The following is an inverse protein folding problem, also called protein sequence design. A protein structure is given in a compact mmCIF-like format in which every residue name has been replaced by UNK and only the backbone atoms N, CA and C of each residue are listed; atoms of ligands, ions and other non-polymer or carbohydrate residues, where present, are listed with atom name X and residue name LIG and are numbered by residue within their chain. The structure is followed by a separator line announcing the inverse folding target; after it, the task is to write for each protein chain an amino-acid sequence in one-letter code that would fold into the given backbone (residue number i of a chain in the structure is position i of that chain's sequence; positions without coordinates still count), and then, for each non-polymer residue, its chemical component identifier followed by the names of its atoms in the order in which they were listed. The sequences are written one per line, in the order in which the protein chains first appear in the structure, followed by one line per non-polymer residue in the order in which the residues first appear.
data_IF_742810333031
#
_entry.id   IF_742810333031
#
_cell.length_a   1.000
_cell.length_b   1.000
_cell.length_c   1.000
_cell.angle_alpha   90.00
_cell.angle_beta   90.00
_cell.angle_gamma   90.00
#
_symmetry.space_group_name_H-M   'P 1'
#
loop_
_entity.id
_entity.type
_entity.pdbx_description
1 polymer ?
#
# COMPACT_ATOMS: atom_id res chain seq x y z
N UNK A 1 -1.45 -17.36 1.34
CA UNK A 1 -1.65 -17.17 2.69
C UNK A 1 -3.01 -16.07 3.13
N UNK A 2 -3.54 -16.30 3.50
CA UNK A 2 -5.07 -15.28 3.88
C UNK A 2 -4.52 -14.16 4.25
N UNK A 3 -4.79 -12.87 3.81
CA UNK A 3 -4.55 -11.54 5.10
C UNK A 3 -5.76 -11.58 6.32
N UNK A 4 -6.54 -12.06 6.41
CA UNK A 4 -7.72 -11.90 7.38
C UNK A 4 -7.85 -13.71 7.35
N UNK A 5 -7.80 -14.01 8.37
CA UNK A 5 -7.50 -15.95 8.63
C UNK A 5 -9.52 -15.56 10.26
N UNK A 6 -9.36 -14.54 10.68
CA UNK A 6 -11.09 -14.30 11.74
C UNK A 6 -11.54 -12.88 11.93
N UNK A 7 -12.94 -12.92 11.93
CA UNK A 7 -12.81 -11.06 12.29
C UNK A 7 -12.66 -11.27 13.72
N UNK A 8 -12.36 -9.62 13.65
CA UNK A 8 -11.80 -9.51 15.21
C UNK A 8 -10.53 -9.75 15.86
N UNK A 9 -9.63 -10.01 14.95
CA UNK A 9 -8.08 -10.38 15.35
C UNK A 9 -7.34 -10.02 14.48
N UNK A 10 -6.29 -9.68 14.01
CA UNK A 10 -4.44 -9.20 13.67
C UNK A 10 -4.98 -9.49 12.10
N UNK A 11 -4.38 -9.21 11.02
CA UNK A 11 -4.85 -10.22 9.78
C UNK A 11 -2.71 -9.99 9.63
N UNK A 12 -2.75 -10.98 8.53
CA UNK A 12 -1.37 -11.42 8.23
C UNK A 12 -1.01 -9.89 6.73
N UNK A 13 -0.18 -9.56 7.10
CA UNK A 13 0.89 -8.54 5.89
C UNK A 13 1.94 -9.26 5.66
N UNK A 14 2.35 -8.23 4.74
CA UNK A 14 3.33 -8.43 3.78
C UNK A 14 4.53 -7.10 3.86
N UNK A 15 4.83 -6.59 4.37
CA UNK A 15 5.30 -5.21 4.49
C UNK A 15 6.45 -5.41 3.76
N UNK A 16 7.09 -4.55 2.66
CA UNK A 16 8.17 -4.12 1.49
C UNK A 16 8.70 -3.37 2.01
N UNK A 17 10.36 -3.91 2.60
CA UNK A 17 11.13 -2.77 2.99
C UNK A 17 12.13 -2.18 1.11
N UNK A 18 11.85 -1.26 0.98
CA UNK A 18 12.89 -0.83 -0.24
C UNK A 18 14.21 0.35 -0.03
N UNK A 19 14.83 -0.23 -0.46
CA UNK A 19 15.91 0.65 -0.33
C UNK A 19 16.49 0.94 -1.71
N UNK A 20 16.97 1.98 -2.45
CA UNK A 20 17.66 2.36 -3.24
C UNK A 20 19.31 2.58 -3.27
N UNK A 21 20.06 1.60 -3.96
CA UNK A 21 21.58 1.98 -4.14
C UNK A 21 21.95 2.68 -5.65
N UNK A 22 23.12 3.25 -5.40
CA UNK A 22 24.04 4.13 -6.37
C UNK A 22 25.80 3.82 -6.42
N UNK A 23 25.82 3.35 -6.91
CA UNK A 23 27.40 2.97 -7.12
C UNK A 23 28.07 2.66 -5.52
N UNK A 24 27.57 0.95 -5.42
CA UNK A 24 27.62 0.70 -3.62
C UNK A 24 27.43 1.86 -2.77
N UNK A 25 26.73 2.53 -2.58
CA UNK A 25 25.82 3.60 -1.83
C UNK A 25 24.94 3.28 -1.53
N UNK A 26 24.12 3.51 -0.07
CA UNK A 26 22.83 3.36 -0.82
C UNK A 26 21.80 5.05 -0.65
N UNK A 27 21.64 5.15 -1.36
CA UNK A 27 21.18 6.79 -2.10
C UNK A 27 19.94 7.35 -0.58
N UNK A 28 19.16 6.37 -0.06
CA UNK A 28 18.52 6.89 0.95
C UNK A 28 19.51 7.39 2.12
N UNK A 29 20.29 7.09 2.61
CA UNK A 29 21.02 7.76 3.37
C UNK A 29 20.86 8.74 4.27
N UNK A 30 20.78 8.68 5.55
CA UNK A 30 20.39 10.38 5.82
C UNK A 30 21.72 10.53 7.06
N UNK A 31 22.24 11.75 7.05
CA UNK A 31 23.12 12.18 7.35
C UNK A 31 23.05 12.26 9.13
N UNK A 32 21.80 12.89 9.51
CA UNK A 32 21.35 13.02 10.76
C UNK A 32 20.33 12.94 11.02
N UNK A 33 19.64 12.68 11.93
CA UNK A 33 18.32 12.49 12.54
C UNK A 33 17.27 13.87 12.86
N UNK A 34 17.93 14.82 12.54
CA UNK A 34 17.01 16.32 12.63
C UNK A 34 17.10 17.03 11.12
N UNK A 35 18.21 16.14 10.03
CA UNK A 35 18.07 16.74 8.62
C UNK A 35 16.86 16.26 8.04
N UNK A 36 16.83 16.88 7.31
CA UNK A 36 15.47 16.32 6.02
C UNK A 36 16.06 15.14 5.00
N UNK A 37 15.34 14.22 4.87
CA UNK A 37 15.07 13.00 3.93
C UNK A 37 16.16 13.78 2.68
N UNK A 38 16.93 12.64 2.12
CA UNK A 38 17.83 13.25 0.74
C UNK A 38 16.31 13.49 -0.11
N UNK A 39 17.01 14.11 -1.40
CA UNK A 39 15.51 14.60 -2.40
C UNK A 39 15.08 13.08 -3.33
N UNK A 40 16.05 12.23 -3.65
CA UNK A 40 15.90 10.91 -4.09
C UNK A 40 15.03 10.00 -3.01
N UNK A 41 15.37 10.28 -1.57
CA UNK A 41 14.30 9.22 -0.70
C UNK A 41 13.17 10.19 -0.49
N UNK A 42 13.17 11.59 -0.24
CA UNK A 42 11.87 12.25 -0.35
C UNK A 42 11.02 11.69 -2.12
N UNK A 43 11.59 12.08 -2.55
CA UNK A 43 10.60 11.51 -3.81
C UNK A 43 10.23 10.35 -3.99
N UNK A 44 10.85 9.19 -3.78
CA UNK A 44 10.67 8.01 -3.85
C UNK A 44 9.48 7.71 -2.49
N UNK A 45 9.15 7.84 -1.68
CA UNK A 45 8.04 8.20 -0.33
C UNK A 45 7.23 9.16 -1.32
N UNK A 46 6.90 9.82 -1.81
CA UNK A 46 5.91 10.87 -2.89
C UNK A 46 5.34 10.34 -3.74
N UNK A 47 6.04 9.27 -4.93
CA UNK A 47 5.59 8.61 -5.39
C UNK A 47 4.64 7.48 -5.17
N UNK A 48 5.13 6.28 -4.29
CA UNK A 48 5.16 5.24 -3.41
C UNK A 48 3.18 5.84 -2.88
N UNK A 49 3.54 6.82 -2.35
CA UNK A 49 1.62 7.63 -1.35
C UNK A 49 0.88 8.23 -2.77
N UNK A 50 1.24 8.29 -3.52
CA UNK A 50 0.80 9.12 -4.90
C UNK A 50 0.10 7.86 -5.60
N UNK A 51 0.72 7.29 -5.91
CA UNK A 51 0.54 5.70 -6.32
C UNK A 51 -0.35 4.35 -5.78
N UNK A 52 -0.17 4.89 -4.36
CA UNK A 52 -0.83 4.19 -3.79
C UNK A 52 -2.22 3.64 -3.45
N UNK A 53 -3.64 4.23 -4.22
CA UNK A 53 -4.58 3.94 -4.23
C UNK A 53 -5.01 2.75 -5.43
N UNK A 54 -3.94 3.59 -6.11
CA UNK A 54 -3.66 2.12 -7.91
C UNK A 54 -3.20 0.99 -7.08
N UNK A 55 -1.98 0.72 -6.65
CA UNK A 55 -1.35 -0.06 -6.20
C UNK A 55 -2.03 -1.16 -4.91
N UNK A 56 -2.97 -0.46 -4.72
CA UNK A 56 -3.79 -1.18 -3.55
C UNK A 56 -4.66 -2.95 -4.00
N UNK A 57 -4.74 -2.27 -5.76
CA UNK A 57 -4.94 -3.79 -6.29
C UNK A 57 -3.79 -4.87 -6.64
N UNK A 58 -2.50 -4.13 -6.73
CA UNK A 58 -1.59 -5.66 -6.59
C UNK A 58 -0.87 -5.85 -5.26
N UNK A 59 -1.55 -5.29 -4.54
CA UNK A 59 -0.77 -5.29 -2.86
C UNK A 59 -2.08 -5.64 -1.85
N UNK A 60 -3.00 -5.82 -2.12
CA UNK A 60 -4.40 -6.06 -1.65
C UNK A 60 -5.77 -7.34 -2.71
N UNK A 61 -4.91 -7.95 -3.35
CA UNK A 61 -5.66 -8.37 -4.84
C UNK A 61 -7.12 -8.75 -4.18
N UNK A 62 -7.49 -9.52 -2.89
CA UNK A 62 -8.54 -10.56 -2.81
C UNK A 62 -9.60 -9.72 -2.12
N UNK A 63 -11.28 -10.04 -2.00
CA UNK A 63 -12.01 -9.53 -1.15
C UNK A 63 -11.57 -9.89 0.30
N UNK A 64 -10.80 -11.09 0.20
CA UNK A 64 -10.63 -11.04 2.15
C UNK A 64 -9.17 -9.86 2.30
N UNK A 65 -8.24 -9.40 1.27
CA UNK A 65 -7.03 -8.35 1.83
C UNK A 65 -8.32 -6.97 2.55
N UNK A 66 -9.07 -6.67 2.25
CA UNK A 66 -9.61 -5.83 2.63
C UNK A 66 -10.58 -5.87 3.88
N UNK A 67 -10.59 -6.73 4.41
CA UNK A 67 -10.97 -7.43 5.34
C UNK A 67 -10.03 -6.97 6.84
N UNK A 68 -8.72 -7.03 6.46
CA UNK A 68 -7.58 -6.79 7.37
C UNK A 68 -7.80 -5.41 7.34
N UNK A 69 -7.72 -4.30 6.40
CA UNK A 69 -7.88 -2.94 6.18
C UNK A 69 -8.72 -2.48 6.46
N UNK A 70 -9.60 -2.61 7.58
CA UNK A 70 -9.89 -1.89 8.96
C UNK A 70 -9.48 -0.97 10.08
N UNK A 71 -9.70 -0.42 10.80
CA UNK A 71 -9.72 0.71 11.39
C UNK A 71 -9.20 0.03 12.86
N UNK A 72 -8.18 0.13 13.88
CA UNK A 72 -7.83 -0.38 14.95
C UNK A 72 -7.25 -1.93 15.07
N UNK A 73 -6.77 -2.22 13.47
CA UNK A 73 -5.64 -3.42 13.61
C UNK A 73 -4.09 -3.25 12.84
N UNK A 74 -4.05 -2.02 12.86
CA UNK A 74 -2.62 -1.49 12.71
C UNK A 74 -2.45 -1.37 11.03
N UNK A 75 -3.65 -1.75 10.52
CA UNK A 75 -3.56 -1.85 9.11
C UNK A 75 -3.51 -0.37 8.33
N UNK A 76 -2.61 -0.06 7.85
CA UNK A 76 -2.95 1.40 7.15
C UNK A 76 -4.20 1.89 5.91
N UNK A 77 -5.24 2.49 6.71
CA UNK A 77 -6.49 2.80 5.50
C UNK A 77 -6.64 4.16 4.61
N UNK A 78 -5.08 4.70 5.41
CA UNK A 78 -5.05 5.80 4.27
C UNK A 78 -3.61 6.52 3.77
N UNK A 79 -3.55 7.39 2.64
CA UNK A 79 -2.50 7.74 2.14
C UNK A 79 -1.71 8.78 2.59
N UNK A 80 -0.50 8.07 3.68
CA UNK A 80 0.35 8.76 4.55
C UNK A 80 1.84 8.26 4.45
N UNK A 81 2.21 8.78 5.10
CA UNK A 81 3.80 8.76 5.51
C UNK A 81 4.35 9.46 6.93
N UNK A 82 5.09 8.45 7.05
CA UNK A 82 6.15 9.74 8.52
C UNK A 82 7.41 9.04 8.64
N UNK A 83 8.53 9.40 9.44
CA UNK A 83 10.09 9.17 9.69
C UNK A 83 8.94 8.53 10.90
N UNK A 84 9.72 7.02 11.10
CA UNK A 84 9.54 6.35 12.41
C UNK A 84 8.17 5.93 12.24
N UNK A 85 7.07 6.47 11.30
CA UNK A 85 5.96 6.12 11.91
C UNK A 85 5.28 5.28 11.42
N UNK A 86 4.52 3.79 12.70
CA UNK A 86 4.33 2.82 12.50
C UNK A 86 2.84 2.48 11.83
N UNK A 87 1.93 4.12 11.98
CA UNK A 87 1.00 3.99 11.61
C UNK A 87 0.69 4.42 10.65
N UNK A 88 1.28 5.15 9.78
CA UNK A 88 1.33 5.53 8.37
C UNK A 88 1.47 4.42 7.31
N UNK A 89 1.17 4.62 5.86
CA UNK A 89 1.13 3.80 5.44
C UNK A 89 2.12 3.60 4.84
N UNK A 90 3.21 4.46 4.45
CA UNK A 90 4.64 4.20 4.03
C UNK A 90 5.58 4.66 5.39
N UNK A 91 6.52 4.20 5.67
CA UNK A 91 7.46 4.45 6.63
C UNK A 91 8.77 4.95 6.38
N UNK A 92 9.26 5.77 6.47
CA UNK A 92 10.71 6.34 6.29
C UNK A 92 11.28 5.88 7.56
N UNK A 93 12.18 4.12 7.38
CA UNK A 93 13.40 4.07 7.90
C UNK A 93 14.70 5.20 8.32
N UNK A 94 15.20 5.51 9.17
CA UNK A 94 16.12 6.32 9.56
C UNK A 94 17.19 5.97 9.97
N UNK A 95 18.52 5.36 9.86
CA UNK A 95 19.61 5.04 10.69
C UNK A 95 20.82 5.81 10.41
N UNK A 96 20.72 7.30 10.96
CA UNK A 96 22.03 8.14 10.74
C UNK A 96 23.36 7.27 11.37
N UNK A 97 23.80 6.47 12.09
CA UNK A 97 24.71 6.00 12.95
C UNK A 97 25.04 4.73 11.60
N UNK A 98 24.15 3.81 10.93
CA UNK A 98 24.58 3.10 9.63
C UNK A 98 23.13 3.32 8.90
N UNK A 99 23.68 4.73 8.04
CA UNK A 99 23.16 4.72 6.71
C UNK A 99 22.65 4.08 5.20
N UNK A 100 23.49 2.78 5.63
CA UNK A 100 23.34 2.11 4.90
C UNK A 100 21.94 0.92 4.81
N UNK A 101 21.05 1.30 6.39
CA UNK A 101 20.08 0.40 6.31
C UNK A 101 18.56 1.44 6.18
N UNK A 102 19.23 2.98 6.04
CA UNK A 102 18.33 3.55 5.69
C UNK A 102 17.46 2.79 4.37
N UNK A 103 15.44 2.96 4.49
CA UNK A 103 14.71 2.32 3.65
C UNK A 103 13.50 2.90 3.90
N UNK A 104 12.29 2.92 2.97
CA UNK A 104 11.15 2.59 3.10
C UNK A 104 10.33 1.07 3.81
N UNK A 105 9.71 1.46 4.45
CA UNK A 105 8.52 0.57 4.56
C UNK A 105 7.27 0.72 3.79
N UNK A 106 6.89 0.19 2.77
CA UNK A 106 4.96 -0.11 2.44
C UNK A 106 4.40 -1.14 3.16
N UNK A 107 3.38 -0.49 3.99
CA UNK A 107 2.70 -1.13 5.36
C UNK A 107 1.52 -1.96 4.76
N UNK A 108 1.34 -1.23 3.70
CA UNK A 108 -0.26 -1.88 3.11
C UNK A 108 -0.26 -3.25 2.50
N UNK A 109 1.11 -4.37 1.87
CA UNK A 109 0.49 -5.19 1.26
C UNK A 109 0.08 -6.34 2.53
N UNK A 110 -1.24 -7.14 2.00
CA UNK A 110 -1.14 -8.75 2.49
C UNK A 110 -0.73 -9.23 2.10
N UNK A 111 -0.82 -10.87 3.37
CA UNK A 111 0.29 -12.01 2.96
C UNK A 111 -0.23 -12.59 1.66
N UNK A 112 -1.55 -12.30 0.87
CA UNK A 112 -1.79 -12.96 0.01
C UNK A 112 -1.34 -12.13 -1.47
N UNK A 113 -1.15 -11.24 -1.21
CA UNK A 113 -0.24 -10.21 -2.16
C UNK A 113 0.49 -11.56 -3.33
N UNK A 114 0.52 -11.06 -4.50
CA UNK A 114 1.68 -12.12 -5.44
C UNK A 114 2.98 -10.91 -5.25
N UNK A 115 4.26 -11.57 -4.12
CA UNK A 115 5.21 -10.50 -4.46
C UNK A 115 5.91 -10.09 -5.32
N UNK A 116 5.62 -10.81 -6.65
CA UNK A 116 6.37 -10.16 -7.97
C UNK A 116 5.41 -8.92 -7.95
N UNK A 117 4.39 -8.74 -8.52
CA UNK A 117 3.58 -7.63 -8.72
C UNK A 117 3.69 -6.62 -7.70
N UNK A 118 3.39 -6.84 -6.11
CA UNK A 118 3.72 -6.37 -5.18
C UNK A 118 4.91 -5.53 -5.13
N UNK A 119 6.07 -6.23 -5.42
CA UNK A 119 7.69 -5.33 -5.77
C UNK A 119 7.58 -4.71 -6.57
N UNK A 120 6.86 -5.28 -7.70
CA UNK A 120 6.72 -3.81 -9.09
C UNK A 120 6.24 -2.82 -8.98
N UNK A 121 4.71 -2.93 -7.74
CA UNK A 121 3.90 -1.86 -7.51
C UNK A 121 5.03 -0.88 -6.92
N UNK A 122 5.27 -1.21 -5.87
CA UNK A 122 6.50 -0.78 -4.68
C UNK A 122 7.43 0.29 -5.32
N UNK A 123 8.10 -0.62 -6.51
CA UNK A 123 8.96 -0.23 -7.54
C UNK A 123 8.83 0.67 -8.54
N UNK A 124 7.75 1.03 -9.06
CA UNK A 124 7.16 2.01 -10.27
C UNK A 124 6.58 2.82 -9.65
N UNK A 125 6.28 3.12 -8.55
CA UNK A 125 5.78 3.97 -8.07
C UNK A 125 6.71 4.94 -6.90
N UNK A 126 7.85 4.22 -7.05
CA UNK A 126 9.20 4.95 -6.61
C UNK A 126 9.75 5.37 -7.61
N UNK A 127 9.76 4.95 -8.38
CA UNK A 127 10.87 4.91 -9.68
C UNK A 127 10.12 6.19 -10.15
N UNK A 128 8.84 5.82 -10.46
CA UNK A 128 8.07 7.64 -11.03
C UNK A 128 8.03 8.75 -9.97
N UNK A 129 8.02 8.64 -8.69
CA UNK A 129 8.41 10.07 -8.28
C UNK A 129 10.07 10.22 -8.07
N UNK A 130 10.67 9.40 -8.22
CA UNK A 130 12.43 9.54 -8.11
C UNK A 130 12.71 10.53 -9.53
N UNK A 131 11.60 10.00 -11.12
CA UNK A 131 11.80 10.73 -12.39
C UNK A 131 11.24 11.65 -12.49
N UNK A 132 10.45 12.05 -11.66
CA UNK A 132 9.37 13.67 -11.85
C UNK A 132 10.01 14.58 -10.62
N UNK A 133 11.01 13.65 -9.52
CA UNK A 133 11.77 14.58 -8.20
C UNK A 133 10.37 15.28 -7.80
N UNK A 134 9.41 14.34 -7.43
CA UNK A 134 8.26 14.55 -6.99
C UNK A 134 8.35 15.04 -5.37
N UNK A 135 7.90 15.94 -4.76
CA UNK A 135 7.52 16.31 -3.26
C UNK A 135 6.52 15.67 -2.38
N UNK A 136 6.65 14.77 -1.13
CA UNK A 136 5.84 13.67 -0.40
C UNK A 136 4.54 15.05 -0.56
N UNK A 137 3.73 14.72 0.57
CA UNK A 137 2.64 15.80 1.32
C UNK A 137 3.71 15.81 2.76
N UNK A 138 3.03 16.50 3.41
CA UNK A 138 3.49 16.94 4.66
C UNK A 138 3.52 15.37 5.69
N UNK A 139 4.86 15.06 6.32
CA UNK A 139 5.04 13.89 6.97
C UNK A 139 3.68 14.10 8.38
N UNK A 140 3.55 13.05 8.45
CA UNK A 140 2.31 12.22 9.67
C UNK A 140 3.41 12.12 10.80
N UNK A 141 3.07 13.09 11.74
CA UNK A 141 3.56 13.26 13.01
C UNK A 141 2.49 12.16 14.47
N UNK A 142 2.27 11.89 14.92
CA UNK A 142 1.18 10.91 15.86
C UNK A 142 0.79 9.98 15.27
N UNK A 143 -0.32 9.65 15.53
CA UNK A 143 -1.51 8.72 14.79
C UNK A 143 -1.99 8.73 13.82
N UNK A 144 -1.79 8.52 12.73
CA UNK A 144 -2.14 8.26 11.42
C UNK A 144 -3.60 7.65 11.85
N UNK A 145 -3.84 6.46 11.54
CA UNK A 145 -5.66 6.38 12.11
C UNK A 145 -6.70 7.13 12.55
N UNK A 146 -5.91 8.19 13.59
CA UNK A 146 -6.84 9.18 14.36
C UNK A 146 -7.34 10.06 13.38
N UNK A 147 -6.10 10.42 12.36
CA UNK A 147 -6.32 11.23 11.41
C UNK A 147 -7.46 11.37 10.12
N UNK A 148 -8.67 12.53 9.95
CA UNK A 148 -9.13 12.14 9.29
C UNK A 148 -9.17 13.26 7.86
N UNK A 149 -7.96 14.17 8.06
CA UNK A 149 -7.64 14.79 7.06
C UNK A 149 -6.94 14.02 5.94
N UNK A 150 -6.42 13.17 6.39
CA UNK A 150 -5.70 12.31 5.13
C UNK A 150 -6.23 11.37 4.42
N UNK A 151 -6.04 11.36 2.94
CA UNK A 151 -7.01 10.90 1.72
C UNK A 151 -7.04 8.94 1.91
N UNK A 152 -8.47 8.47 1.96
CA UNK A 152 -8.72 7.21 2.49
C UNK A 152 -8.16 6.45 0.89
N UNK A 153 -7.74 5.58 1.36
CA UNK A 153 -7.21 3.96 0.37
C UNK A 153 -8.55 3.18 -0.06
N UNK A 154 -8.41 2.59 -1.05
CA UNK A 154 -9.60 1.50 -1.09
C UNK A 154 -9.95 0.40 -0.03
N UNK A 155 -11.03 1.25 0.25
CA UNK A 155 -11.97 -0.28 1.24
C UNK A 155 -12.16 -1.46 0.67
N UNK A 156 -12.18 -1.82 -0.60
CA UNK A 156 -13.00 -2.84 -1.43
C UNK A 156 -12.02 -3.03 -2.62
N UNK A 157 -11.69 -4.37 -3.03
CA UNK A 157 -11.56 -4.84 -4.18
C UNK A 157 -12.19 -3.82 -5.13
N UNK A 158 -13.31 -3.64 -5.75
CA UNK A 158 -14.00 -2.61 -6.45
C UNK A 158 -13.41 -1.18 -6.53
N UNK A 159 -13.20 -0.60 -5.10
CA UNK A 159 -12.65 0.82 -5.36
C UNK A 159 -11.32 0.67 -5.86
N UNK A 160 -10.29 -0.30 -5.37
CA UNK A 160 -8.68 -0.78 -6.16
C UNK A 160 -8.80 -0.89 -7.59
N UNK A 161 -10.12 -1.87 -8.00
CA UNK A 161 -10.06 -1.99 -9.45
C UNK A 161 -9.87 -0.47 -10.23
N UNK A 162 -10.98 0.25 -9.29
CA UNK A 162 -10.83 1.79 -10.49
C UNK A 162 -10.05 2.66 -9.86
N UNK A 163 -9.85 2.69 -8.67
CA UNK A 163 -8.30 3.27 -8.80
C UNK A 163 -6.82 2.94 -9.71
N UNK A 164 -7.06 1.71 -9.46
CA UNK A 164 -6.04 0.98 -10.79
C UNK A 164 -5.88 1.65 -12.26
N UNK A 165 -7.09 1.39 -12.68
CA UNK A 165 -8.02 1.94 -14.18
C UNK A 165 -7.74 3.21 -14.43
N UNK A 166 -7.44 4.03 -13.28
CA UNK A 166 -7.34 5.29 -13.23
C UNK A 166 -5.82 5.65 -13.38
N UNK A 167 -5.21 5.03 -12.72
CA UNK A 167 -3.61 5.14 -12.57
C UNK A 167 -2.56 4.23 -14.14
N UNK A 168 -2.54 5.37 -15.48
CA UNK A 168 -1.57 5.12 -16.09
C UNK A 168 -0.43 4.52 -15.96
N UNK A 169 0.33 5.11 -15.10
CA UNK A 169 1.95 5.23 -14.80
C UNK A 169 2.19 3.61 -14.00
N UNK A 170 1.51 2.72 -13.08
CA UNK A 170 1.59 1.80 -13.17
C UNK A 170 0.66 0.44 -14.06
N UNK A 171 -0.07 0.65 -14.57
CA UNK A 171 -0.44 0.16 -15.77
C UNK A 171 0.44 0.13 -16.82
N UNK A 172 1.34 1.08 -16.84
CA UNK A 172 2.40 1.47 -18.48
C UNK A 172 3.42 0.44 -17.66
N UNK A 173 3.86 0.44 -16.76
CA UNK A 173 4.87 0.05 -15.74
C UNK A 173 4.72 -1.60 -15.54
N UNK A 174 3.58 -2.47 -15.95
CA UNK A 174 3.06 -3.88 -16.25
C UNK A 174 2.68 -4.08 -17.90
N UNK A 175 2.98 -3.26 -18.22
CA UNK A 175 1.78 -3.55 -19.46
C UNK A 175 0.55 -3.15 -19.71
N UNK A 176 0.06 -2.49 -20.27
CA UNK A 176 -1.40 -2.24 -21.05
C UNK A 176 -2.14 -3.57 -20.71
N UNK A 177 -1.71 -4.56 -21.68
CA UNK A 177 -2.48 -6.12 -21.73
C UNK A 177 -2.51 -6.48 -20.43
N UNK A 178 -1.43 -6.92 -19.90
CA UNK A 178 -1.37 -7.67 -18.54
C UNK A 178 -2.64 -6.76 -17.94
N UNK A 179 -2.36 -5.51 -17.61
CA UNK A 179 -3.16 -4.70 -16.94
C UNK A 179 -4.54 -4.68 -16.92
N UNK A 180 -5.07 -4.83 -17.98
CA UNK A 180 -6.40 -4.97 -18.79
C UNK A 180 -6.87 -6.48 -18.36
N UNK A 181 -6.25 -7.30 -18.51
CA UNK A 181 -6.34 -8.63 -18.06
C UNK A 181 -6.48 -8.82 -16.47
N UNK A 182 -5.57 -8.39 -16.13
CA UNK A 182 -5.78 -8.14 -14.59
C UNK A 182 -6.71 -7.55 -13.77
N UNK A 183 -7.37 -6.42 -14.49
CA UNK A 183 -7.94 -6.03 -13.86
C UNK A 183 -9.69 -7.16 -13.73
N UNK A 184 -9.51 -7.25 -15.41
CA UNK A 184 -10.89 -8.22 -15.75
C UNK A 184 -10.78 -9.52 -15.00
N UNK A 185 -9.54 -9.99 -14.37
CA UNK A 185 -9.35 -11.04 -13.69
C UNK A 185 -10.33 -11.13 -12.11
N UNK A 186 -9.76 -9.14 -11.74
CA UNK A 186 -9.96 -9.00 -10.55
C UNK A 186 -11.48 -8.67 -10.18
N UNK A 187 -12.24 -8.13 -11.70
CA UNK A 187 -13.71 -8.28 -11.62
C UNK A 187 -14.44 -9.38 -11.55
N UNK A 188 -13.80 -10.43 -12.08
CA UNK A 188 -14.13 -11.52 -12.11
C UNK A 188 -14.87 -12.08 -10.98
N UNK A 189 -13.61 -11.81 -9.96
CA UNK A 189 -13.37 -12.45 -8.51
C UNK A 189 -14.43 -11.77 -7.27
N UNK A 190 -14.51 -10.40 -7.69
CA UNK A 190 -15.55 -9.79 -7.10
C UNK A 190 -16.66 -9.86 -7.48
N UNK A 191 -17.20 -10.20 -9.00
CA UNK A 191 -18.54 -10.85 -9.29
C UNK A 191 -18.97 -12.50 -8.78
N UNK A 192 -17.99 -13.35 -8.34
CA UNK A 192 -18.10 -14.71 -7.72
C UNK A 192 -18.49 -14.18 -6.11
N UNK A 193 -17.80 -13.29 -5.85
CA UNK A 193 -18.22 -12.55 -4.21
C UNK A 193 -19.74 -12.49 -4.34
N UNK A 194 -20.23 -11.69 -5.15
CA UNK A 194 -21.47 -10.91 -4.82
C UNK A 194 -22.65 -12.04 -5.13
N UNK A 195 -22.23 -13.03 -6.33
CA UNK A 195 -23.41 -14.05 -6.39
C UNK A 195 -23.88 -14.65 -4.98
N UNK A 196 -22.47 -14.70 -4.39
CA UNK A 196 -22.32 -16.00 -3.21
C UNK A 196 -23.81 -14.77 -1.42
N UNK A 197 -24.49 -15.99 -1.35
CA UNK A 197 -24.88 -15.92 0.09
C UNK A 197 -24.16 -16.26 1.04
N UNK A 198 -23.58 -15.52 1.73
CA UNK A 198 -22.75 -15.91 3.21
C UNK A 198 -23.51 -16.29 4.18
N UNK A 199 -23.19 -16.90 5.21
CA UNK A 199 -23.61 -17.23 6.55
C UNK A 199 -24.00 -16.44 6.84
N UNK A 200 -23.29 -15.24 7.56
CA UNK A 200 -23.21 -13.95 7.88
C UNK A 200 -24.87 -12.92 7.61
N UNK A 201 -25.01 -13.40 6.14
CA UNK A 201 -26.40 -12.96 6.06
C UNK A 201 -27.40 -13.87 5.92
N UNK A 202 -27.34 -14.79 6.26
CA UNK A 202 -28.62 -15.83 6.49
C UNK A 202 -28.93 -15.61 8.03
N UNK A 203 -27.66 -15.55 8.77
CA UNK A 203 -27.60 -14.86 10.38
C UNK A 203 -28.30 -13.52 10.81
N UNK A 204 -27.79 -13.08 9.80
CA UNK A 204 -28.30 -11.36 10.02
C UNK A 204 -29.78 -11.43 9.89
N UNK A 205 -30.42 -11.47 8.98
CA UNK A 205 -31.03 -11.58 7.99
C UNK A 205 -32.20 -12.67 7.90
N UNK A 206 -31.55 -14.02 8.06
CA UNK A 206 -33.03 -15.24 7.53
C UNK A 206 -33.73 -15.17 9.30
N UNK A 207 -33.37 -14.71 10.59
CA UNK A 207 -34.29 -14.65 11.49
C UNK A 207 -34.93 -13.54 11.49
N UNK A 208 -35.21 -12.70 10.65
CA UNK A 208 -36.29 -11.57 10.88
C UNK A 208 -36.87 -11.72 10.43
N UNK A 209 -38.19 -12.66 10.29
CA UNK A 209 -39.19 -13.41 9.31
C UNK A 209 -39.95 -14.16 10.42
#
# INVERSE_FOLDING_TARGET
FLAKTAAGEEGSSGHIHLSCWRDGKNAFRVADRAGSLPPVFSAAIAGVVEHLPAASLLLNPTINSYKRLVPGWFAPVNASWGIENRSAAVRAIVHPEHPELCRLECRRPGADANPYLALAAVVASATDGIRRQASPPPAVEGDAYARADLPELPGSLESAIRAFDADRVLRDALDERFSEYYVTSRAWELKAWRETVSEWERERYGRTV
#
